data_IF_437862232081
#
_entry.id   IF_437862232081
#
_cell.length_a   1.000
_cell.length_b   1.000
_cell.length_c   1.000
_cell.angle_alpha   90.00
_cell.angle_beta   90.00
_cell.angle_gamma   90.00
#
_symmetry.space_group_name_H-M   'P 1'
#
loop_
_entity.id
_entity.type
_entity.pdbx_description
1 polymer ?
#
# COMPACT_ATOMS: atom_id res chain seq x y z
N UNK A 1 -28.68 -56.61 -44.31
CA UNK A 1 -27.69 -56.86 -43.48
C UNK A 1 -26.80 -55.63 -43.30
N UNK A 2 -27.17 -54.77 -42.53
CA UNK A 2 -27.12 -54.33 -40.54
C UNK A 2 -25.36 -54.23 -40.45
N UNK A 3 -24.54 -53.00 -40.20
CA UNK A 3 -24.66 -52.56 -39.07
C UNK A 3 -24.37 -51.47 -38.68
N UNK A 4 -25.29 -50.45 -37.95
CA UNK A 4 -24.65 -49.40 -37.45
C UNK A 4 -23.86 -49.58 -36.10
N UNK A 5 -22.66 -48.63 -36.19
CA UNK A 5 -21.53 -48.25 -35.60
C UNK A 5 -22.18 -46.96 -34.88
N UNK A 6 -22.72 -47.29 -33.50
CA UNK A 6 -23.03 -46.12 -32.66
C UNK A 6 -21.28 -45.57 -32.05
N UNK A 7 -20.82 -44.64 -32.22
CA UNK A 7 -19.68 -44.09 -32.02
C UNK A 7 -19.81 -43.21 -30.38
N UNK A 8 -19.74 -43.54 -29.01
CA UNK A 8 -20.13 -43.06 -27.56
C UNK A 8 -19.25 -41.55 -27.87
N UNK A 9 -19.99 -40.47 -27.97
CA UNK A 9 -19.13 -39.23 -27.32
C UNK A 9 -18.87 -39.29 -26.32
N UNK A 10 -17.80 -39.75 -25.56
CA UNK A 10 -17.27 -39.30 -24.41
C UNK A 10 -17.21 -37.73 -23.67
N UNK A 11 -18.29 -37.74 -23.29
CA UNK A 11 -18.40 -35.97 -22.48
C UNK A 11 -17.61 -35.79 -21.44
N UNK A 12 -16.34 -35.34 -21.73
CA UNK A 12 -15.13 -35.14 -20.37
C UNK A 12 -15.46 -33.46 -19.45
N UNK A 13 -16.66 -33.95 -18.12
CA UNK A 13 -16.89 -32.77 -17.77
C UNK A 13 -15.94 -32.29 -17.03
N UNK A 14 -14.95 -31.42 -17.57
CA UNK A 14 -13.97 -30.21 -16.73
C UNK A 14 -14.63 -29.69 -15.62
N UNK A 15 -15.17 -30.30 -14.61
CA UNK A 15 -15.18 -29.58 -12.82
C UNK A 15 -14.32 -28.61 -12.98
N UNK A 16 -14.19 -27.55 -13.30
CA UNK A 16 -13.44 -26.52 -12.73
C UNK A 16 -13.67 -26.43 -11.38
N UNK A 17 -13.28 -26.71 -10.62
CA UNK A 17 -13.50 -26.22 -9.06
C UNK A 17 -13.57 -24.47 -9.01
N UNK A 18 -14.35 -23.93 -9.07
CA UNK A 18 -14.17 -22.42 -8.24
C UNK A 18 -13.88 -22.37 -6.98
N UNK A 19 -12.43 -21.92 -7.67
CA UNK A 19 -11.57 -21.66 -6.32
C UNK A 19 -12.46 -20.70 -5.14
N UNK A 20 -13.32 -21.69 -4.04
CA UNK A 20 -13.54 -20.71 -3.12
C UNK A 20 -12.65 -19.79 -2.31
N UNK A 21 -12.71 -18.66 -2.36
CA UNK A 21 -12.39 -17.70 -1.53
C UNK A 21 -12.17 -18.25 -0.15
N UNK A 22 -11.32 -17.60 0.98
CA UNK A 22 -10.76 -17.93 2.05
C UNK A 22 -12.20 -17.19 2.86
N UNK A 23 -13.00 -18.19 3.63
CA UNK A 23 -14.18 -17.56 4.99
C UNK A 23 -13.55 -17.05 5.90
N UNK A 24 -13.68 -15.77 5.95
CA UNK A 24 -13.44 -15.24 7.33
C UNK A 24 -14.02 -15.70 8.60
N UNK A 25 -13.41 -15.58 9.72
CA UNK A 25 -14.08 -16.03 10.72
C UNK A 25 -13.63 -17.32 11.11
N UNK A 26 -14.28 -17.94 12.21
CA UNK A 26 -13.69 -19.77 12.28
C UNK A 26 -13.03 -20.20 12.92
N UNK A 27 -12.04 -21.33 12.63
CA UNK A 27 -10.96 -21.59 13.18
C UNK A 27 -9.69 -20.70 12.40
N UNK A 28 -8.75 -19.94 12.96
CA UNK A 28 -7.49 -18.94 12.48
C UNK A 28 -6.86 -19.85 11.72
N UNK A 29 -6.35 -21.14 12.46
CA UNK A 29 -5.86 -22.11 11.22
C UNK A 29 -6.29 -22.47 9.91
N UNK A 30 -7.56 -22.57 10.44
CA UNK A 30 -8.29 -23.31 8.60
C UNK A 30 -8.13 -22.13 8.04
N UNK A 31 -8.37 -21.09 8.02
CA UNK A 31 -8.45 -20.04 7.34
C UNK A 31 -6.75 -19.49 7.09
N UNK A 32 -6.10 -19.78 7.58
CA UNK A 32 -4.33 -19.35 7.25
C UNK A 32 -4.11 -20.15 5.99
N UNK A 33 -4.67 -21.68 6.46
CA UNK A 33 -4.54 -22.61 5.42
C UNK A 33 -4.86 -22.51 4.36
N UNK A 34 -6.65 -21.97 3.91
CA UNK A 34 -7.41 -21.24 2.82
C UNK A 34 -6.44 -20.14 2.13
N UNK A 35 -5.79 -19.41 2.65
CA UNK A 35 -5.02 -17.96 2.63
C UNK A 35 -4.28 -18.88 1.79
N UNK A 36 -3.16 -19.64 2.66
CA UNK A 36 -1.92 -20.46 1.31
C UNK A 36 -2.32 -20.94 0.15
N UNK A 37 -3.31 -21.58 0.27
CA UNK A 37 -3.89 -22.35 -1.21
C UNK A 37 -4.10 -21.07 -1.96
N UNK A 38 -5.11 -20.32 -1.64
CA UNK A 38 -5.24 -19.21 -2.30
C UNK A 38 -3.93 -18.49 -3.28
N UNK A 39 -3.20 -18.02 -2.25
CA UNK A 39 -1.87 -17.48 -2.56
C UNK A 39 -0.81 -18.59 -3.72
N UNK A 40 -0.87 -19.69 -3.42
CA UNK A 40 -0.10 -20.47 -4.36
C UNK A 40 -1.59 -21.04 -5.47
N UNK A 41 -2.38 -20.92 -6.04
CA UNK A 41 -3.43 -20.73 -6.92
C UNK A 41 -2.83 -19.57 -7.85
N UNK A 42 -3.00 -18.10 -6.83
CA UNK A 42 -2.28 -16.72 -7.82
C UNK A 42 -0.67 -16.43 -7.71
N UNK A 43 0.17 -18.01 -8.29
CA UNK A 43 1.43 -18.13 -8.09
C UNK A 43 1.96 -17.84 -7.42
N UNK A 44 2.44 -17.86 -5.65
CA UNK A 44 2.85 -18.47 -5.05
C UNK A 44 3.12 -19.10 -4.71
N UNK A 45 4.67 -19.52 -4.30
CA UNK A 45 5.44 -20.86 -3.86
C UNK A 45 4.72 -21.45 -3.05
N UNK A 46 4.98 -22.26 -2.60
CA UNK A 46 4.83 -23.12 -1.56
C UNK A 46 5.74 -22.98 -0.41
N UNK A 47 6.99 -22.64 -0.84
CA UNK A 47 8.48 -22.58 0.18
C UNK A 47 7.78 -20.47 0.49
N UNK A 48 7.52 -19.74 0.17
CA UNK A 48 7.15 -18.27 0.24
C UNK A 48 5.61 -18.64 1.55
N UNK A 49 4.77 -18.96 0.73
CA UNK A 49 3.22 -19.56 1.59
C UNK A 49 3.75 -19.96 3.09
N UNK A 50 4.76 -21.04 3.15
CA UNK A 50 5.11 -21.97 4.48
C UNK A 50 5.58 -21.09 5.12
N UNK A 51 6.34 -20.30 4.76
CA UNK A 51 7.72 -19.25 5.11
C UNK A 51 6.57 -18.26 6.49
N UNK A 52 5.88 -17.56 5.26
CA UNK A 52 4.74 -16.36 5.56
C UNK A 52 3.96 -16.48 6.55
N UNK A 53 3.29 -17.84 6.31
CA UNK A 53 1.90 -18.31 7.28
C UNK A 53 2.35 -19.28 8.14
N UNK A 54 3.33 -20.36 8.53
CA UNK A 54 3.68 -20.76 8.79
C UNK A 54 3.77 -20.52 10.36
N UNK A 55 2.90 -20.85 11.44
CA UNK A 55 3.03 -20.16 12.36
C UNK A 55 1.92 -19.24 13.25
N UNK A 56 1.41 -18.26 12.00
CA UNK A 56 0.93 -17.71 12.59
C UNK A 56 0.06 -17.32 13.16
N UNK A 57 -0.34 -16.26 14.37
CA UNK A 57 -1.28 -16.04 15.33
C UNK A 57 -2.07 -14.71 14.85
N UNK A 58 -3.05 -15.05 15.61
CA UNK A 58 -3.94 -13.69 15.54
C UNK A 58 -3.47 -12.92 16.41
N UNK A 59 -3.19 -11.38 16.02
CA UNK A 59 -2.88 -10.12 17.15
C UNK A 59 -4.48 -9.32 17.14
N UNK A 60 -4.69 -9.97 18.64
CA UNK A 60 -5.86 -8.68 19.47
C UNK A 60 -5.65 -7.41 19.63
N UNK A 61 -4.13 -6.56 19.45
CA UNK A 61 -4.02 -5.25 19.41
C UNK A 61 -4.13 -5.02 18.22
N UNK A 62 -4.12 -5.50 17.36
CA UNK A 62 -4.08 -5.09 16.09
C UNK A 62 -5.98 -4.97 15.34
N UNK A 63 -6.29 -5.83 15.79
CA UNK A 63 -8.04 -5.24 15.87
C UNK A 63 -8.57 -4.64 16.92
N UNK A 64 -7.77 -4.35 18.21
CA UNK A 64 -8.82 -3.13 18.81
C UNK A 64 -7.75 -1.67 18.67
N UNK A 65 -7.17 -1.53 17.68
CA UNK A 65 -6.71 -0.70 17.53
C UNK A 65 -7.16 -0.20 15.99
N UNK A 66 -7.54 -1.26 15.06
CA UNK A 66 -8.48 -1.11 14.02
C UNK A 66 -9.53 -0.53 14.31
N UNK A 67 -10.91 -0.92 15.17
CA UNK A 67 -11.79 -0.57 15.65
C UNK A 67 -11.85 0.52 16.46
N UNK A 68 -10.70 1.63 16.86
CA UNK A 68 -10.43 2.80 17.76
C UNK A 68 -10.41 4.02 16.44
N UNK A 69 -9.79 3.57 14.92
CA UNK A 69 -9.83 4.58 13.98
C UNK A 69 -11.05 5.29 13.79
N UNK A 70 -12.19 4.93 14.68
CA UNK A 70 -13.70 5.92 13.65
C UNK A 70 -13.78 7.42 13.70
N UNK A 71 -13.07 8.07 14.36
CA UNK A 71 -12.81 9.51 14.56
C UNK A 71 -11.59 10.21 14.39
N UNK A 72 -10.51 9.56 13.61
CA UNK A 72 -9.42 10.20 13.43
C UNK A 72 -9.30 11.57 12.53
N UNK A 73 -10.27 11.49 11.43
CA UNK A 73 -10.79 13.06 11.24
C UNK A 73 -11.65 13.82 11.20
N UNK A 74 -12.31 13.67 12.74
CA UNK A 74 -13.58 14.18 12.68
C UNK A 74 -12.97 16.15 13.26
N UNK A 75 -12.02 16.39 12.69
CA UNK A 75 -11.53 17.70 13.29
C UNK A 75 -11.41 18.95 12.00
N UNK A 76 -11.99 19.79 12.40
CA UNK A 76 -11.93 20.80 11.02
C UNK A 76 -10.46 21.30 10.46
N UNK A 77 -10.36 22.38 8.96
CA UNK A 77 -8.97 21.93 8.61
C UNK A 77 -7.89 22.40 9.69
N UNK A 78 -7.97 23.53 10.18
CA UNK A 78 -7.38 24.50 11.34
C UNK A 78 -6.94 23.61 12.31
N UNK A 79 -7.66 22.98 12.86
CA UNK A 79 -7.27 21.79 13.87
C UNK A 79 -6.73 20.82 13.43
N UNK A 80 -6.73 20.65 11.65
CA UNK A 80 -5.82 19.01 11.70
C UNK A 80 -4.88 19.76 11.23
N UNK A 81 -4.54 20.39 10.38
CA UNK A 81 -3.27 21.12 9.69
C UNK A 81 -2.15 21.51 10.58
N UNK A 82 -2.56 22.61 11.99
CA UNK A 82 -1.86 23.17 13.19
C UNK A 82 -1.31 22.04 13.73
N UNK A 83 -1.78 20.34 14.12
CA UNK A 83 -1.25 19.56 14.27
C UNK A 83 0.05 18.56 13.33
N UNK A 84 -0.14 19.08 12.02
CA UNK A 84 0.43 17.89 10.67
C UNK A 84 1.57 18.72 10.54
N UNK A 85 1.18 20.17 10.55
CA UNK A 85 2.84 20.86 9.69
C UNK A 85 2.72 22.52 10.41
N UNK A 86 3.92 22.14 11.30
CA UNK A 86 4.03 23.36 12.03
C UNK A 86 5.83 23.36 11.70
N UNK A 87 6.27 24.43 12.17
CA UNK A 87 7.93 25.17 11.45
C UNK A 87 9.10 23.95 11.62
N UNK A 88 9.35 23.40 12.25
CA UNK A 88 9.61 22.03 12.62
C UNK A 88 9.42 21.06 11.26
N UNK A 89 8.95 20.55 10.69
CA UNK A 89 8.71 19.70 9.66
C UNK A 89 8.92 20.52 8.16
N UNK A 90 7.95 22.06 8.32
CA UNK A 90 8.42 22.62 7.37
C UNK A 90 9.94 22.94 6.81
N UNK A 91 10.69 23.12 8.04
CA UNK A 91 11.98 23.27 8.17
C UNK A 91 12.94 21.89 7.40
N UNK A 92 12.28 21.16 8.10
CA UNK A 92 12.72 19.64 7.40
C UNK A 92 12.71 19.24 5.65
N UNK A 93 11.36 19.71 6.13
CA UNK A 93 11.32 19.25 4.11
C UNK A 93 11.66 20.42 3.34
N UNK A 94 12.39 21.62 3.85
CA UNK A 94 13.21 22.66 2.84
C UNK A 94 14.48 21.58 3.03
N UNK A 95 14.62 21.22 4.13
CA UNK A 95 16.26 20.35 3.93
C UNK A 95 16.21 19.42 3.09
N UNK A 96 14.65 18.29 3.10
CA UNK A 96 15.25 17.08 2.35
C UNK A 96 14.98 17.85 0.68
N UNK A 97 14.37 18.88 0.56
CA UNK A 97 14.21 19.51 -1.13
C UNK A 97 15.46 19.83 -1.40
N UNK A 98 16.41 20.55 -0.64
CA UNK A 98 18.13 20.83 -0.71
C UNK A 98 18.84 19.46 -0.96
N UNK A 99 18.32 18.92 -0.13
CA UNK A 99 19.59 17.24 -0.13
C UNK A 99 18.85 16.57 -1.29
N UNK A 100 17.95 16.29 -1.70
CA UNK A 100 17.51 15.28 -2.67
C UNK A 100 17.19 15.51 -4.11
N UNK A 101 17.77 17.42 -4.12
CA UNK A 101 17.17 17.94 -5.43
C UNK A 101 17.78 17.59 -6.29
N UNK A 102 18.80 16.82 -6.94
CA UNK A 102 18.92 16.09 -8.40
C UNK A 102 18.05 14.99 -8.14
N UNK A 103 17.49 14.16 -7.20
CA UNK A 103 16.49 13.12 -7.43
C UNK A 103 15.09 13.32 -7.56
N UNK A 104 14.74 14.15 -7.11
CA UNK A 104 13.57 15.17 -6.76
C UNK A 104 13.08 15.93 -8.30
N UNK A 105 14.50 16.54 -9.14
CA UNK A 105 14.01 16.23 -10.42
C UNK A 105 13.53 15.57 -11.57
N UNK A 106 14.42 14.71 -10.98
CA UNK A 106 14.40 13.54 -12.08
C UNK A 106 12.98 13.05 -11.77
N UNK A 107 12.55 12.87 -10.90
CA UNK A 107 11.29 12.42 -10.33
C UNK A 107 10.12 13.19 -11.57
N UNK A 108 9.98 14.60 -10.81
CA UNK A 108 9.20 15.28 -11.22
C UNK A 108 9.32 15.36 -12.57
N UNK A 109 10.40 15.50 -13.79
CA UNK A 109 10.64 15.45 -14.93
C UNK A 109 9.94 14.28 -15.45
N UNK A 110 9.93 13.05 -14.79
CA UNK A 110 9.51 11.38 -15.25
C UNK A 110 7.93 11.72 -15.06
N UNK A 111 7.34 11.78 -13.65
CA UNK A 111 6.24 11.53 -13.33
C UNK A 111 5.03 12.93 -13.48
N UNK A 112 5.55 14.23 -13.79
CA UNK A 112 4.79 15.06 -13.69
C UNK A 112 4.16 15.64 -12.47
N UNK A 113 4.99 15.32 -11.39
CA UNK A 113 4.39 15.71 -9.75
C UNK A 113 5.36 16.63 -9.26
N UNK A 114 5.26 17.83 -9.24
CA UNK A 114 5.82 18.44 -7.81
C UNK A 114 6.33 17.96 -6.69
N UNK A 115 7.93 18.94 -6.89
CA UNK A 115 8.60 17.76 -5.44
C UNK A 115 7.97 18.25 -4.55
N UNK A 116 7.49 19.74 -4.44
CA UNK A 116 6.12 19.76 -3.17
C UNK A 116 5.75 19.07 -2.77
N UNK A 117 4.94 18.44 -3.52
CA UNK A 117 3.93 17.77 -3.21
C UNK A 117 4.44 16.42 -2.56
N UNK A 118 5.46 15.93 -3.50
CA UNK A 118 6.39 14.44 -2.93
C UNK A 118 6.89 14.61 -1.52
N UNK A 119 7.57 15.63 -1.26
CA UNK A 119 8.02 15.92 0.00
C UNK A 119 7.16 16.13 1.30
N UNK A 120 6.03 16.96 0.77
CA UNK A 120 5.09 16.89 1.55
C UNK A 120 4.01 15.98 2.59
N UNK A 121 3.72 14.80 1.02
CA UNK A 121 3.30 13.79 1.32
C UNK A 121 4.50 12.52 2.05
N UNK A 122 5.97 12.69 1.84
CA UNK A 122 6.86 11.86 2.69
C UNK A 122 6.94 12.25 4.11
N UNK A 123 6.70 13.65 4.55
CA UNK A 123 6.91 14.59 5.97
C UNK A 123 5.76 14.23 6.41
N UNK A 124 4.45 14.00 5.96
CA UNK A 124 2.57 13.88 6.44
C UNK A 124 2.93 12.46 6.72
N UNK A 125 3.64 11.12 5.98
CA UNK A 125 3.33 9.91 6.54
C UNK A 125 4.52 9.40 7.63
N UNK A 126 5.82 9.82 7.40
CA UNK A 126 6.67 9.14 8.20
C UNK A 126 7.95 10.61 8.83
N UNK A 127 7.62 11.88 8.78
CA UNK A 127 8.58 12.96 8.80
C UNK A 127 9.75 12.52 8.55
N UNK A 128 9.87 12.40 7.07
CA UNK A 128 10.46 11.80 6.09
C UNK A 128 11.74 10.98 6.42
N UNK A 129 11.16 9.37 6.79
CA UNK A 129 11.52 8.41 7.62
C UNK A 129 12.17 8.22 8.46
N UNK A 130 12.15 9.56 9.33
CA UNK A 130 12.59 9.42 10.89
C UNK A 130 11.56 9.20 11.82
N UNK A 131 10.64 9.12 11.51
CA UNK A 131 8.87 8.65 12.48
C UNK A 131 8.66 7.14 12.10
N UNK A 132 7.68 7.31 13.38
CA UNK A 132 7.11 5.37 12.93
C UNK A 132 6.93 5.27 11.46
N UNK A 133 6.89 4.15 10.95
CA UNK A 133 7.17 3.53 10.12
C UNK A 133 6.08 2.24 10.49
N UNK A 134 6.17 1.70 11.87
CA UNK A 134 5.41 0.80 12.02
C UNK A 134 6.51 -0.04 12.63
N UNK A 135 6.39 -1.01 13.34
CA UNK A 135 7.04 -2.20 14.25
C UNK A 135 6.21 -3.58 14.18
N UNK A 136 5.23 -3.84 13.47
CA UNK A 136 4.30 -4.92 13.56
C UNK A 136 4.97 -5.63 12.11
N UNK A 137 4.61 -7.29 12.32
CA UNK A 137 5.20 -8.07 11.70
C UNK A 137 3.53 -8.12 10.42
N UNK A 138 3.70 -7.05 8.90
CA UNK A 138 2.52 -7.06 8.01
C UNK A 138 1.80 -8.18 7.69
N UNK A 139 2.11 -9.04 7.72
CA UNK A 139 1.74 -10.86 7.19
C UNK A 139 0.88 -11.23 8.33
N UNK A 140 1.83 -11.13 9.24
CA UNK A 140 0.49 -11.49 10.80
C UNK A 140 -0.65 -10.31 11.05
N UNK A 141 -0.45 -9.25 10.30
CA UNK A 141 -1.37 -8.01 10.86
C UNK A 141 -2.68 -8.21 9.61
N UNK A 142 -2.35 -8.37 8.49
CA UNK A 142 -3.04 -8.33 7.60
C UNK A 142 -3.50 -9.92 7.62
N UNK A 143 -3.08 -10.97 8.40
CA UNK A 143 -3.89 -12.11 8.66
C UNK A 143 -4.80 -12.10 9.54
N UNK A 144 -4.93 -11.53 10.86
CA UNK A 144 -5.66 -11.22 11.60
C UNK A 144 -6.71 -10.25 10.96
N UNK A 145 -6.45 -8.87 10.47
CA UNK A 145 -7.18 -8.02 9.60
C UNK A 145 -8.22 -8.90 8.97
N UNK A 146 -7.77 -9.49 7.77
CA UNK A 146 -9.09 -10.55 7.16
C UNK A 146 -9.34 -11.16 7.86
N UNK A 147 -9.02 -12.30 8.63
CA UNK A 147 -10.20 -13.18 9.63
C UNK A 147 -11.68 -12.22 10.27
N UNK A 148 -11.20 -11.38 10.13
CA UNK A 148 -12.32 -10.32 11.73
C UNK A 148 -13.64 -10.51 10.45
N UNK A 149 -13.60 -10.38 9.38
CA UNK A 149 -14.70 -10.63 8.18
C UNK A 149 -15.35 -8.88 8.34
N UNK A 150 -14.78 -8.02 9.19
CA UNK A 150 -15.17 -6.40 8.83
C UNK A 150 -14.96 -5.86 7.45
N UNK A 151 -13.74 -6.37 6.80
CA UNK A 151 -13.40 -5.52 5.65
C UNK A 151 -12.48 -6.61 5.31
N UNK A 152 -13.00 -8.16 5.36
CA UNK A 152 -11.96 -9.29 4.89
C UNK A 152 -12.01 -9.32 3.43
N UNK A 153 -12.05 -8.45 2.74
CA UNK A 153 -12.24 -8.63 0.58
C UNK A 153 -10.85 -7.30 0.36
N UNK A 154 -10.78 -6.31 1.35
CA UNK A 154 -9.48 -5.59 1.09
C UNK A 154 -8.63 -6.39 1.68
N UNK A 155 -8.70 -7.08 2.70
CA UNK A 155 -6.53 -7.61 3.70
C UNK A 155 -6.94 -8.51 3.33
N UNK A 156 -7.97 -9.54 2.67
CA UNK A 156 -7.32 -10.68 2.42
C UNK A 156 -6.81 -10.53 0.60
N UNK A 157 -7.08 -9.61 -0.01
CA UNK A 157 -6.49 -8.85 -1.24
C UNK A 157 -5.31 -8.11 -0.91
N UNK A 158 -4.82 -7.75 0.25
CA UNK A 158 -3.59 -6.86 0.88
C UNK A 158 -2.83 -8.11 1.31
N UNK A 159 -2.87 -8.94 2.16
CA UNK A 159 -2.22 -10.36 2.21
C UNK A 159 -1.56 -11.18 1.38
N UNK A 160 -2.53 -11.15 0.10
CA UNK A 160 -2.19 -12.03 -0.97
C UNK A 160 -1.30 -10.90 -1.85
N UNK A 161 -1.38 -9.68 -1.75
CA UNK A 161 -0.39 -8.39 -2.50
C UNK A 161 0.98 -8.46 -1.44
N UNK A 162 0.79 -8.75 -0.35
CA UNK A 162 2.06 -8.62 0.75
C UNK A 162 3.14 -10.03 0.01
N UNK A 163 2.44 -11.20 0.16
CA UNK A 163 3.12 -12.82 0.10
C UNK A 163 3.51 -12.40 -1.39
N UNK A 164 3.03 -11.63 -2.27
CA UNK A 164 3.49 -11.43 -3.99
C UNK A 164 5.04 -10.36 -3.75
N UNK A 165 4.69 -9.46 -2.92
CA UNK A 165 6.30 -8.54 -2.26
C UNK A 165 7.42 -9.71 -2.62
N UNK A 166 6.88 -10.52 -1.26
CA UNK A 166 7.63 -11.19 -0.49
C UNK A 166 8.70 -12.03 -2.17
N UNK A 167 7.58 -12.66 -2.73
CA UNK A 167 7.53 -13.55 -3.89
C UNK A 167 8.76 -13.44 -4.83
N UNK A 168 9.06 -11.93 -5.27
CA UNK A 168 9.07 -11.13 -6.04
C UNK A 168 10.95 -10.81 -5.89
N UNK A 169 11.13 -11.09 -4.11
CA UNK A 169 12.25 -10.68 -3.38
C UNK A 169 12.45 -9.18 -3.67
N UNK A 170 11.46 -8.23 -3.63
CA UNK A 170 11.43 -6.76 -3.69
C UNK A 170 11.86 -6.88 -2.19
N UNK A 171 11.63 -7.16 -0.97
CA UNK A 171 10.73 -7.33 0.87
C UNK A 171 11.31 -8.59 1.21
N UNK A 172 12.49 -9.09 2.11
CA UNK A 172 12.59 -10.33 2.45
C UNK A 172 11.55 -10.57 3.68
N UNK A 173 10.85 -11.56 4.01
CA UNK A 173 9.86 -11.40 5.55
C UNK A 173 10.28 -10.81 6.55
N UNK A 174 11.55 -10.81 7.03
CA UNK A 174 11.71 -10.36 8.20
C UNK A 174 11.74 -8.84 8.19
N UNK A 175 11.91 -8.16 7.00
CA UNK A 175 11.68 -6.81 6.73
C UNK A 175 10.77 -6.02 6.68
N UNK A 176 9.41 -7.37 6.30
CA UNK A 176 7.98 -7.29 5.68
C UNK A 176 7.37 -6.38 7.57
N UNK A 177 7.99 -5.64 7.73
CA UNK A 177 7.20 -4.63 9.26
C UNK A 177 6.46 -3.20 8.68
N UNK A 178 5.41 -3.27 9.34
CA UNK A 178 4.52 -2.15 8.91
C UNK A 178 3.74 -1.38 10.12
N UNK A 179 2.94 -0.77 9.52
CA UNK A 179 1.47 -0.46 10.57
C UNK A 179 0.55 -0.84 10.41
N UNK A 180 -0.39 -0.66 11.62
CA UNK A 180 -1.56 -1.23 12.04
C UNK A 180 -2.82 -1.91 11.02
N UNK A 181 -2.35 -1.05 9.85
CA UNK A 181 -3.28 -2.10 8.77
C UNK A 181 -2.45 -2.53 7.59
N UNK A 182 -1.48 -2.66 7.90
CA UNK A 182 -0.33 -3.32 7.08
C UNK A 182 0.34 -2.47 5.60
N UNK A 183 0.20 -1.35 6.51
CA UNK A 183 0.97 -0.28 5.36
C UNK A 183 2.48 -0.13 5.46
N UNK A 184 3.28 -0.19 4.28
CA UNK A 184 4.65 -0.66 4.33
C UNK A 184 5.74 0.61 3.93
N UNK A 185 6.68 0.78 4.44
CA UNK A 185 7.51 1.69 3.84
C UNK A 185 7.42 3.17 4.52
N UNK A 186 8.00 4.34 4.21
CA UNK A 186 8.26 5.33 4.76
C UNK A 186 7.00 6.49 4.29
N UNK A 187 6.57 6.03 3.26
CA UNK A 187 5.40 6.51 2.41
C UNK A 187 3.46 5.81 2.98
N UNK A 188 4.04 4.57 3.79
CA UNK A 188 2.45 4.08 4.11
C UNK A 188 2.07 3.52 3.04
N UNK A 189 2.35 2.83 2.08
CA UNK A 189 1.82 2.09 1.14
C UNK A 189 1.12 0.65 1.54
N UNK A 190 -0.03 0.93 1.16
CA UNK A 190 -0.02 -0.82 1.17
C UNK A 190 0.10 -2.00 0.69
N UNK A 191 0.36 -3.12 0.32
CA UNK A 191 0.81 -4.16 -0.37
C UNK A 191 0.59 -4.22 -1.51
N UNK A 192 -0.78 -4.05 -1.70
CA UNK A 192 -1.68 -4.04 -3.33
C UNK A 192 -1.02 -2.91 -4.02
N UNK A 193 -1.02 -1.46 -3.48
CA UNK A 193 -0.45 -0.32 -3.86
C UNK A 193 0.97 -0.26 -4.06
N UNK A 194 1.61 -1.41 -3.41
CA UNK A 194 3.29 -1.12 -3.36
C UNK A 194 3.54 -2.13 -5.08
N UNK A 195 2.71 -3.29 -4.90
CA UNK A 195 2.63 -4.14 -6.38
C UNK A 195 2.30 -3.23 -7.19
N UNK A 196 1.09 -2.13 -7.29
CA UNK A 196 0.94 -1.83 -8.74
C UNK A 196 1.39 -0.26 -9.07
N UNK A 197 2.05 0.22 -8.19
CA UNK A 197 2.77 1.75 -8.24
C UNK A 197 4.19 1.76 -8.16
N UNK A 198 4.54 0.60 -7.20
CA UNK A 198 5.95 0.67 -6.87
C UNK A 198 7.18 0.91 -8.22
N UNK A 199 8.17 1.28 -8.01
CA UNK A 199 9.16 1.97 -9.23
C UNK A 199 10.68 2.01 -8.52
N UNK A 200 11.27 0.48 -8.81
CA UNK A 200 12.38 0.83 -8.83
C UNK A 200 13.24 1.75 -9.61
N UNK A 201 14.04 2.63 -9.17
CA UNK A 201 13.94 4.25 -9.39
C UNK A 201 15.94 4.21 -8.67
N UNK A 202 16.28 3.18 -7.90
CA UNK A 202 17.98 3.46 -7.94
C UNK A 202 18.78 2.22 -9.05
N UNK A 203 17.44 1.33 -9.61
CA UNK A 203 18.01 0.42 -10.50
C UNK A 203 18.91 -0.79 -10.04
N UNK A 204 18.21 -0.88 -8.65
CA UNK A 204 18.75 -2.68 -7.67
C UNK A 204 17.98 -3.73 -8.47
N UNK A 205 17.22 -3.93 -9.21
CA UNK A 205 16.55 -4.70 -9.41
C UNK A 205 14.94 -5.23 -8.76
N UNK A 206 15.17 -4.32 -7.36
CA UNK A 206 13.67 -4.30 -6.43
C UNK A 206 13.27 -3.04 -6.03
N UNK A 207 12.08 -3.19 -5.49
CA UNK A 207 11.61 -2.04 -4.79
C UNK A 207 11.72 -1.73 -3.36
N UNK A 208 12.39 -0.95 -2.42
CA UNK A 208 12.46 -1.01 -1.53
C UNK A 208 11.74 0.32 -0.67
N UNK A 209 10.73 0.30 -0.37
CA UNK A 209 9.82 2.03 -0.02
C UNK A 209 9.96 2.06 1.66
N UNK A 210 11.25 0.94 2.66
CA UNK A 210 11.57 1.02 3.56
C UNK A 210 12.98 1.70 3.71
N UNK A 211 13.64 1.54 2.54
CA UNK A 211 15.01 2.33 2.79
C UNK A 211 15.43 2.82 1.77
N UNK A 212 14.99 2.51 0.36
CA UNK A 212 15.64 3.45 -0.64
C UNK A 212 14.83 4.43 -0.90
N UNK A 213 15.26 6.12 -0.66
CA UNK A 213 14.49 6.83 -0.90
C UNK A 213 14.06 7.67 -2.09
N UNK A 214 14.88 7.27 -3.48
CA UNK A 214 14.66 6.90 -4.57
C UNK A 214 13.44 6.05 -5.25
N UNK A 215 13.40 5.31 -4.70
CA UNK A 215 12.05 4.35 -4.22
C UNK A 215 10.76 4.89 -3.47
N UNK A 216 10.85 5.03 -2.83
CA UNK A 216 9.64 6.17 -1.68
C UNK A 216 9.22 6.77 -2.36
N UNK A 217 10.02 7.72 -3.21
CA UNK A 217 9.53 9.46 -3.64
C UNK A 217 8.78 8.79 -5.12
N UNK A 218 9.87 8.23 -6.15
CA UNK A 218 9.47 7.76 -6.90
C UNK A 218 8.01 6.75 -7.49
N UNK A 219 8.14 6.08 -6.25
CA UNK A 219 6.69 5.48 -6.48
C UNK A 219 5.56 5.98 -5.81
N UNK A 220 5.61 7.12 -4.77
CA UNK A 220 4.86 8.10 -4.72
C UNK A 220 4.21 9.08 -5.56
N UNK A 221 5.13 9.50 -6.59
CA UNK A 221 5.03 9.68 -7.74
C UNK A 221 4.39 9.39 -8.75
N UNK A 222 4.68 8.38 -8.86
CA UNK A 222 4.17 6.90 -9.75
C UNK A 222 2.45 6.74 -9.81
N UNK A 223 2.13 6.75 -8.34
CA UNK A 223 0.53 7.07 -7.51
C UNK A 223 -0.33 7.97 -8.31
N UNK A 224 0.43 9.18 -8.03
CA UNK A 224 -0.12 10.35 -8.27
C UNK A 224 -0.10 10.26 -10.10
N UNK A 225 0.61 10.43 -10.61
CA UNK A 225 0.65 10.31 -11.99
C UNK A 225 -0.51 9.22 -12.64
N UNK A 226 -0.40 7.63 -12.21
CA UNK A 226 -1.11 7.11 -13.28
C UNK A 226 -2.86 7.60 -12.21
N UNK A 227 -3.01 7.88 -11.00
CA UNK A 227 -4.59 8.69 -10.74
C UNK A 227 -4.47 9.82 -11.44
N UNK A 228 -3.75 10.28 -12.41
CA UNK A 228 -4.32 11.44 -13.22
C UNK A 228 -3.60 13.11 -12.88
N UNK A 229 -2.45 12.81 -12.01
CA UNK A 229 -2.08 14.07 -11.40
C UNK A 229 -1.03 14.80 -12.81
N UNK A 230 -2.01 16.62 -13.06
CA UNK A 230 -1.01 16.66 -13.90
C UNK A 230 0.00 18.19 -13.33
N UNK A 231 1.03 18.33 -13.83
CA UNK A 231 1.63 19.32 -13.75
C UNK A 231 1.28 20.52 -14.07
N UNK A 232 1.66 21.75 -13.30
CA UNK A 232 1.11 23.14 -13.48
C UNK A 232 -0.08 23.19 -13.04
N UNK A 233 -1.31 22.23 -12.86
CA UNK A 233 -2.10 22.41 -12.64
C UNK A 233 -2.35 22.26 -11.64
N UNK A 234 -3.50 23.34 -11.11
CA UNK A 234 -3.81 23.90 -9.27
C UNK A 234 -4.26 22.17 -8.74
N UNK A 235 -3.76 22.46 -7.33
CA UNK A 235 -4.57 21.08 -6.39
C UNK A 235 -4.77 21.38 -5.78
N UNK A 236 -5.85 22.66 -5.37
CA UNK A 236 -6.90 22.83 -4.10
C UNK A 236 -8.04 22.08 -4.47
N UNK A 237 -8.76 22.30 -2.95
CA UNK A 237 -10.12 21.44 -3.29
C UNK A 237 -10.88 22.00 -4.46
N UNK A 238 -11.76 21.10 -5.42
CA UNK A 238 -12.23 20.75 -6.26
C UNK A 238 -11.51 20.99 -7.52
N UNK A 239 -10.62 20.37 -7.71
CA UNK A 239 -9.63 20.55 -8.88
C UNK A 239 -9.31 19.09 -9.72
N UNK A 240 -8.82 18.77 -10.29
CA UNK A 240 -8.72 17.55 -10.93
C UNK A 240 -7.49 16.90 -10.28
N UNK A 241 -6.41 17.85 -10.27
CA UNK A 241 -5.32 17.11 -9.35
C UNK A 241 -5.52 17.13 -7.44
N UNK A 242 -6.13 17.92 -6.93
CA UNK A 242 -7.06 17.20 -5.60
C UNK A 242 -7.90 15.77 -5.68
N UNK A 243 -8.78 15.70 -6.87
CA UNK A 243 -8.64 14.31 -6.53
C UNK A 243 -7.93 13.21 -7.31
N UNK A 244 -6.70 13.30 -7.97
CA UNK A 244 -5.94 13.04 -8.91
C UNK A 244 -5.22 12.17 -6.70
N UNK A 245 -5.20 12.91 -5.80
CA UNK A 245 -4.70 12.77 -4.75
C UNK A 245 -5.87 11.81 -3.67
N UNK A 246 -6.58 11.66 -4.36
CA UNK A 246 -7.56 11.12 -3.67
C UNK A 246 -7.39 9.14 -3.81
N UNK A 247 -6.42 8.99 -4.41
CA UNK A 247 -6.07 7.14 -4.41
C UNK A 247 -5.16 7.16 -3.27
N UNK A 248 -4.19 8.60 -2.80
CA UNK A 248 -3.29 8.41 -1.82
C UNK A 248 -4.17 8.60 -0.56
N UNK A 249 -5.17 9.58 -0.30
CA UNK A 249 -6.12 9.28 0.94
C UNK A 249 -7.05 10.11 0.31
N UNK A 250 -8.25 9.16 1.03
CA UNK A 250 -9.53 9.53 0.65
C UNK A 250 -10.05 10.66 1.33
N UNK A 251 -9.59 10.97 2.47
CA UNK A 251 -10.00 12.25 3.70
C UNK A 251 -9.29 13.49 3.04
N UNK A 252 -10.49 13.91 2.60
CA UNK A 252 -10.55 15.62 2.00
C UNK A 252 -9.76 16.52 3.05
N UNK A 253 -9.53 16.84 4.39
CA UNK A 253 -8.83 17.27 5.07
C UNK A 253 -7.46 16.79 5.03
N UNK A 254 -6.75 15.85 4.57
CA UNK A 254 -5.58 15.21 4.19
C UNK A 254 -5.43 15.78 3.12
N UNK A 255 -6.12 15.43 2.29
CA UNK A 255 -5.32 16.26 1.13
C UNK A 255 -5.21 17.45 0.76
N UNK A 256 -6.42 18.44 1.45
CA UNK A 256 -5.46 19.92 1.68
C UNK A 256 -4.57 20.20 2.33
N UNK A 257 -4.50 19.30 3.47
CA UNK A 257 -3.07 19.48 4.25
C UNK A 257 -2.07 19.23 3.49
N UNK A 258 -1.92 18.15 2.19
CA UNK A 258 -0.86 17.98 1.28
C UNK A 258 -1.11 19.31 0.77
N UNK A 259 -1.76 19.90 0.42
CA UNK A 259 -1.69 21.37 -0.38
C UNK A 259 -1.04 22.22 0.53
N UNK A 260 -1.61 22.06 1.31
CA UNK A 260 -1.00 23.53 2.20
C UNK A 260 0.37 23.21 2.53
N UNK A 261 0.59 22.35 3.53
CA UNK A 261 2.55 21.33 3.00
C UNK A 261 3.22 22.33 1.69
N UNK A 262 2.92 21.73 0.57
CA UNK A 262 3.70 21.91 -0.50
C UNK A 262 3.62 23.74 -0.45
N UNK A 263 2.58 24.27 -0.66
CA UNK A 263 2.43 25.54 -0.80
C UNK A 263 3.26 26.64 0.80
N UNK A 264 3.50 25.59 2.00
CA UNK A 264 4.55 26.20 2.64
C UNK A 264 5.82 25.95 2.50
N UNK A 265 6.28 25.04 1.90
CA UNK A 265 8.03 24.35 1.26
C UNK A 265 8.10 25.34 0.14
N UNK A 266 7.33 25.92 -0.90
CA UNK A 266 7.67 27.10 -1.62
C UNK A 266 7.46 28.11 -1.33
N UNK A 267 7.51 28.50 0.40
CA UNK A 267 7.18 29.95 0.60
C UNK A 267 5.72 30.46 0.75
N UNK A 268 5.23 30.63 0.44
CA UNK A 268 3.68 30.84 0.41
C UNK A 268 2.98 30.33 1.52
#
# INVERSE_FOLDING_TARGET
MLRLLLAAAFVVSLAGGSAQAARCGGDFNSFVASMAQEAQAAGVSAGVTNAALGGVTPDPAVLAFDRRQRYTFNKTFEQYVSTRVGPGRVNGGRAMLQRHAALLSRIEQKFGVPRYILVAIWGLESDFGKGDTGKLPVVRTLATLAHDCRRTDLFQGELLAALKIVQRGDLQLRDMIGAYAGEIGQTQFLPSSYIKYGVDFDGDGHVDLRHSIPDVLASTANLLHTSGFKMGQPYGEGTPNFEAMREWNRAVVYRKTIGYFADRLMGQ
#
